data_IF_035362680430
#
_entry.id   IF_035362680430
#
_cell.length_a   1.000
_cell.length_b   1.000
_cell.length_c   1.000
_cell.angle_alpha   90.00
_cell.angle_beta   90.00
_cell.angle_gamma   90.00
#
_symmetry.space_group_name_H-M   'P 1'
#
loop_
_entity.id
_entity.type
_entity.pdbx_description
1 polymer ?
#
# COMPACT_ATOMS: atom_id res chain seq x y z
N UNK A 1 14.91 27.52 -2.30
CA UNK A 1 15.04 26.27 -3.18
C UNK A 1 13.98 25.28 -3.41
N UNK A 2 14.05 24.61 -4.22
CA UNK A 2 12.90 24.33 -4.82
C UNK A 2 12.77 22.44 -4.41
N UNK A 3 12.10 22.51 -3.26
CA UNK A 3 11.75 20.79 -3.08
C UNK A 3 10.97 20.35 -4.20
N UNK A 4 11.68 19.07 -4.30
CA UNK A 4 11.13 17.94 -4.96
C UNK A 4 9.95 17.25 -4.38
N UNK A 5 8.59 17.10 -4.52
CA UNK A 5 7.45 16.74 -3.59
C UNK A 5 7.19 15.44 -4.16
N UNK A 6 6.82 14.23 -3.88
CA UNK A 6 5.99 13.11 -4.58
C UNK A 6 4.62 12.87 -3.65
N UNK A 7 3.40 12.70 -4.22
CA UNK A 7 2.72 12.58 -3.49
C UNK A 7 1.46 11.19 -3.91
N UNK A 8 0.78 10.94 -3.18
CA UNK A 8 -0.63 10.26 -3.59
C UNK A 8 -1.48 10.38 -3.13
N UNK A 9 -2.76 10.15 -3.58
CA UNK A 9 -3.80 10.22 -2.70
C UNK A 9 -4.09 8.78 -2.08
N UNK A 10 -4.93 9.04 -0.61
CA UNK A 10 -4.90 7.49 0.12
C UNK A 10 -6.37 7.66 0.61
N UNK A 11 -7.30 6.60 0.29
CA UNK A 11 -8.69 6.31 0.89
C UNK A 11 -8.62 6.12 1.94
N UNK A 12 -9.84 6.43 2.54
CA UNK A 12 -10.29 5.58 4.22
C UNK A 12 -9.23 5.33 5.32
N UNK A 13 -8.30 6.50 5.78
CA UNK A 13 -7.65 6.47 6.42
C UNK A 13 -8.46 7.17 7.68
N UNK A 14 -8.92 6.30 8.85
CA UNK A 14 -9.69 7.00 9.99
C UNK A 14 -8.67 7.75 10.99
N UNK A 15 -8.22 9.15 10.50
CA UNK A 15 -7.80 10.04 11.11
C UNK A 15 -8.45 11.71 10.94
N UNK A 16 -9.14 12.41 12.05
CA UNK A 16 -9.96 13.49 11.79
C UNK A 16 -9.18 14.27 12.50
N UNK A 17 -8.30 14.25 13.35
CA UNK A 17 -6.97 14.93 14.33
C UNK A 17 -6.54 15.63 13.57
N UNK A 18 -5.20 15.45 13.31
CA UNK A 18 -4.24 16.25 12.81
C UNK A 18 -4.49 16.71 11.61
N UNK A 19 -3.59 18.21 11.00
CA UNK A 19 -3.55 18.32 9.40
C UNK A 19 -2.50 17.64 9.05
N UNK A 20 -1.52 17.32 9.45
CA UNK A 20 -0.01 16.67 9.63
C UNK A 20 0.74 16.01 10.21
N UNK A 21 0.63 14.17 9.71
CA UNK A 21 0.97 13.47 10.43
C UNK A 21 2.43 12.82 10.33
N UNK A 22 3.51 12.80 11.18
CA UNK A 22 4.68 12.72 10.68
C UNK A 22 4.97 11.12 10.26
N UNK A 23 5.83 10.32 9.26
CA UNK A 23 6.40 9.42 9.10
C UNK A 23 7.49 8.99 9.30
N UNK A 24 8.18 10.26 9.09
CA UNK A 24 10.29 9.99 9.58
C UNK A 24 10.40 10.24 8.24
N UNK A 25 12.20 11.25 8.38
CA UNK A 25 12.57 11.34 7.23
C UNK A 25 12.26 11.90 6.13
N UNK A 26 10.91 12.91 6.60
CA UNK A 26 10.72 13.61 5.19
C UNK A 26 9.03 13.07 4.42
N UNK A 27 8.71 12.01 5.01
CA UNK A 27 7.56 11.42 4.85
C UNK A 27 6.15 11.56 6.10
N UNK A 28 4.69 12.25 5.67
CA UNK A 28 4.05 12.70 5.90
C UNK A 28 2.77 12.34 5.20
N UNK A 29 1.49 11.76 6.39
CA UNK A 29 0.54 11.97 5.68
C UNK A 29 -0.17 13.67 5.82
N UNK A 30 -0.76 13.67 4.75
CA UNK A 30 -1.09 15.24 4.95
C UNK A 30 -3.03 15.09 4.19
N UNK A 31 -3.57 16.64 4.97
CA UNK A 31 -5.23 16.25 4.30
C UNK A 31 -4.75 16.87 2.87
N UNK A 32 -5.99 16.70 1.75
CA UNK A 32 -6.14 17.20 1.03
C UNK A 32 -6.34 19.11 1.04
N UNK A 33 -5.88 19.63 0.17
CA UNK A 33 -5.60 21.28 0.22
C UNK A 33 -5.29 21.68 -1.16
N UNK A 34 -5.48 23.10 -1.05
CA UNK A 34 -5.45 23.46 -2.83
C UNK A 34 -4.42 23.20 -3.34
N UNK A 35 -3.49 23.68 -2.62
CA UNK A 35 -1.82 23.55 -3.11
C UNK A 35 -1.76 21.69 -3.76
N UNK A 36 -1.85 20.68 -2.72
CA UNK A 36 -1.54 19.28 -3.07
C UNK A 36 -2.87 19.31 -4.70
N UNK A 37 -4.04 19.73 -4.55
CA UNK A 37 -4.81 19.17 -6.03
C UNK A 37 -4.65 20.29 -6.42
N UNK A 38 -3.66 21.16 -7.07
CA UNK A 38 -3.52 21.30 -8.04
C UNK A 38 -3.08 21.86 -8.72
N UNK A 39 -1.90 20.34 -8.00
CA UNK A 39 -1.37 19.23 -9.22
C UNK A 39 -1.65 18.47 -9.78
N UNK A 40 -3.50 18.67 -10.03
CA UNK A 40 -3.92 17.90 -11.11
C UNK A 40 -3.82 18.08 -12.23
N UNK A 41 -4.12 17.51 -13.39
CA UNK A 41 -4.08 17.78 -14.81
C UNK A 41 -5.40 17.24 -15.31
N UNK A 42 -6.59 18.03 -15.69
CA UNK A 42 -7.64 17.60 -16.60
C UNK A 42 -7.49 16.94 -17.68
N UNK A 43 -6.07 16.71 -18.35
CA UNK A 43 -5.88 16.23 -19.91
C UNK A 43 -5.68 14.76 -19.29
N UNK A 44 -4.86 14.50 -18.17
CA UNK A 44 -4.36 13.14 -17.43
C UNK A 44 -5.52 12.59 -16.40
N UNK A 45 -6.55 13.27 -15.97
CA UNK A 45 -7.65 12.70 -15.04
C UNK A 45 -9.10 13.43 -15.51
N UNK A 46 -10.04 12.34 -15.77
CA UNK A 46 -11.37 12.89 -15.82
C UNK A 46 -11.74 13.39 -14.98
N UNK A 47 -13.07 14.68 -14.86
CA UNK A 47 -13.71 15.23 -13.87
C UNK A 47 -14.52 13.90 -12.80
N UNK A 48 -14.75 13.23 -12.70
CA UNK A 48 -15.15 11.75 -11.57
C UNK A 48 -13.84 11.51 -10.99
N UNK A 49 -12.28 11.30 -11.75
CA UNK A 49 -11.41 10.98 -10.87
C UNK A 49 -10.95 12.09 -10.25
N UNK A 50 -11.37 13.09 -10.16
CA UNK A 50 -10.55 14.35 -9.84
C UNK A 50 -11.38 14.99 -8.41
N UNK A 51 -12.58 14.66 -8.70
CA UNK A 51 -13.67 14.62 -7.91
C UNK A 51 -13.91 13.40 -6.91
N UNK A 52 -13.48 12.39 -7.11
CA UNK A 52 -13.32 11.48 -6.36
C UNK A 52 -11.74 11.48 -5.25
N UNK A 53 -10.60 12.01 -5.94
CA UNK A 53 -9.56 12.81 -5.30
C UNK A 53 -9.60 13.53 -4.44
N UNK A 54 -10.42 14.25 -4.47
CA UNK A 54 -10.68 15.50 -3.76
C UNK A 54 -11.67 15.01 -2.48
N UNK A 55 -12.04 13.66 -2.41
CA UNK A 55 -12.48 13.53 -1.44
C UNK A 55 -11.59 12.67 -0.63
N UNK A 56 -10.51 11.95 -0.93
CA UNK A 56 -9.49 11.48 -0.02
C UNK A 56 -9.29 11.77 1.36
N UNK A 57 -9.24 10.92 1.62
CA UNK A 57 -8.78 10.97 3.85
C UNK A 57 -7.33 11.79 3.98
N UNK A 58 -6.50 11.39 3.49
CA UNK A 58 -5.63 11.63 3.38
C UNK A 58 -4.44 11.32 2.00
N UNK A 59 -3.87 12.42 1.73
CA UNK A 59 -2.42 12.57 0.73
C UNK A 59 -1.13 11.86 1.58
N UNK A 60 -0.76 11.02 1.01
CA UNK A 60 1.06 10.78 1.83
C UNK A 60 1.54 11.40 0.85
N UNK A 61 2.57 12.29 1.44
CA UNK A 61 3.62 13.08 0.92
C UNK A 61 5.17 12.53 1.26
N UNK A 62 5.89 12.43 0.36
CA UNK A 62 7.05 12.66 0.63
C UNK A 62 8.31 14.16 0.13
N UNK A 63 8.82 14.58 1.04
CA UNK A 63 9.18 16.07 1.24
C UNK A 63 10.83 15.60 0.94
N UNK A 64 11.53 15.47 -0.14
CA UNK A 64 12.79 15.08 -0.54
C UNK A 64 13.47 16.72 -0.35
N UNK A 65 13.71 16.94 0.93
CA UNK A 65 14.58 18.40 1.42
C UNK A 65 16.49 17.36 1.54
N UNK A 66 16.80 17.54 0.00
CA UNK A 66 17.95 17.26 -0.28
C UNK A 66 19.25 17.87 0.93
N UNK A 67 19.25 16.93 1.94
CA UNK A 67 20.63 17.48 2.73
C UNK A 67 21.91 16.61 2.82
N UNK A 68 21.67 15.01 2.10
CA UNK A 68 22.68 14.05 1.57
C UNK A 68 23.90 14.85 1.06
N UNK A 69 24.86 15.44 1.71
CA UNK A 69 26.18 15.92 0.86
C UNK A 69 26.78 14.53 0.83
N UNK A 70 27.68 14.80 -0.58
CA UNK A 70 27.90 13.69 -1.54
C UNK A 70 27.43 12.98 -2.46
N UNK A 71 25.70 12.71 -2.66
CA UNK A 71 25.18 12.04 -3.98
C UNK A 71 25.26 13.33 -4.68
N UNK A 72 25.18 12.24 -6.06
CA UNK A 72 24.62 12.96 -7.04
C UNK A 72 22.95 13.45 -7.35
N UNK A 73 23.22 14.22 -8.20
CA UNK A 73 21.45 14.53 -8.48
C UNK A 73 20.51 13.46 -8.51
N UNK A 74 21.03 12.44 -9.57
CA UNK A 74 20.25 10.81 -9.66
C UNK A 74 20.05 10.07 -8.81
N UNK A 75 20.91 10.44 -7.99
CA UNK A 75 20.93 9.28 -6.53
C UNK A 75 20.10 9.67 -5.54
N UNK A 76 19.88 11.38 -5.40
CA UNK A 76 19.04 12.14 -4.69
C UNK A 76 17.85 11.77 -5.15
N UNK A 77 17.60 11.71 -6.39
CA UNK A 77 16.17 12.00 -7.00
C UNK A 77 15.77 10.31 -6.83
N UNK A 78 16.57 9.06 -7.40
CA UNK A 78 16.14 7.89 -6.73
C UNK A 78 15.93 7.41 -5.46
N UNK A 79 16.70 8.22 -4.92
CA UNK A 79 16.41 7.72 -3.09
C UNK A 79 15.03 8.25 -2.73
N UNK A 80 14.46 9.84 -3.18
CA UNK A 80 13.37 10.47 -2.62
C UNK A 80 12.54 9.20 -3.19
N UNK A 81 12.65 9.25 -4.59
CA UNK A 81 11.25 7.97 -5.18
C UNK A 81 11.32 6.86 -4.39
N UNK A 82 12.49 5.82 -4.32
CA UNK A 82 12.36 4.41 -3.16
C UNK A 82 11.71 4.77 -2.03
N UNK A 83 12.10 5.89 -1.28
CA UNK A 83 11.38 6.36 -0.21
C UNK A 83 10.29 6.40 -0.05
N UNK A 84 9.40 7.43 -0.62
CA UNK A 84 8.06 7.31 -1.19
C UNK A 84 7.42 6.21 -1.54
N UNK A 85 7.75 5.10 -2.13
CA UNK A 85 7.61 3.94 -2.94
C UNK A 85 7.49 2.74 -1.50
N UNK A 86 8.70 3.25 -0.66
CA UNK A 86 8.82 1.87 0.31
C UNK A 86 7.31 2.04 1.44
N UNK A 87 7.38 3.78 1.75
CA UNK A 87 6.34 4.10 2.83
C UNK A 87 4.78 3.54 1.59
N UNK A 88 4.80 3.93 0.43
CA UNK A 88 3.17 3.11 -0.21
C UNK A 88 3.39 2.18 0.12
N UNK A 89 4.05 0.66 0.13
CA UNK A 89 4.01 -0.46 0.04
C UNK A 89 4.18 -0.81 2.06
N UNK A 90 4.71 0.26 2.69
CA UNK A 90 4.20 -0.21 4.12
C UNK A 90 2.77 0.00 4.37
N UNK A 91 2.01 0.81 3.83
CA UNK A 91 0.50 1.09 3.87
C UNK A 91 -0.27 -0.45 3.70
N UNK A 92 0.30 -0.59 2.49
CA UNK A 92 -0.17 -1.95 2.02
C UNK A 92 -0.06 -3.43 2.49
N UNK A 93 1.24 -3.48 3.16
CA UNK A 93 1.70 -4.69 3.61
C UNK A 93 0.72 -4.54 5.18
N UNK A 94 0.62 -3.70 5.76
CA UNK A 94 -0.26 -3.20 7.04
C UNK A 94 -1.65 -3.56 6.85
N UNK A 95 -2.00 -3.18 5.96
CA UNK A 95 -3.92 -3.06 5.22
C UNK A 95 -3.60 -2.22 3.96
N UNK A 96 -4.30 -3.45 2.75
CA UNK A 96 -4.58 -2.92 1.67
C UNK A 96 -5.59 -1.56 1.78
N UNK A 97 -4.70 -0.62 1.41
CA UNK A 97 -5.69 0.67 1.05
C UNK A 97 -6.00 1.11 -0.39
N UNK A 98 -7.11 1.73 -0.49
CA UNK A 98 -7.30 1.94 -2.06
C UNK A 98 -6.62 3.43 -2.29
N UNK A 99 -6.30 3.04 -3.40
CA UNK A 99 -5.37 3.97 -4.17
C UNK A 99 -6.17 4.50 -5.58
N UNK A 100 -6.12 5.80 -6.01
CA UNK A 100 -6.85 6.41 -7.34
C UNK A 100 -5.61 5.72 -8.59
N UNK A 101 -4.58 5.56 -8.05
CA UNK A 101 -3.51 5.07 -9.47
C UNK A 101 -2.84 6.46 -10.15
N UNK A 102 -3.01 7.45 -9.05
CA UNK A 102 -2.20 9.25 -9.36
C UNK A 102 -1.24 8.84 -8.70
N UNK A 103 0.34 9.12 -8.99
CA UNK A 103 1.55 9.69 -8.46
C UNK A 103 2.37 11.13 -8.80
N UNK A 104 1.61 12.13 -8.19
CA UNK A 104 2.51 13.22 -8.52
C UNK A 104 3.80 13.77 -8.20
N UNK A 105 4.50 14.16 -9.09
CA UNK A 105 5.89 14.55 -8.73
C UNK A 105 6.33 15.97 -10.18
N UNK A 106 6.25 16.62 -8.75
CA UNK A 106 6.68 18.05 -9.88
C UNK A 106 5.15 17.96 -10.97
N UNK A 107 6.13 18.34 -12.53
CA UNK A 107 5.10 18.69 -13.62
C UNK A 107 5.27 16.97 -14.33
N UNK A 108 5.41 15.65 -13.67
CA UNK A 108 4.40 14.76 -13.97
C UNK A 108 3.94 13.87 -13.00
N UNK A 109 2.82 13.33 -13.84
CA UNK A 109 1.68 11.85 -13.33
C UNK A 109 2.08 11.12 -13.87
N UNK A 110 2.75 9.90 -12.73
CA UNK A 110 2.60 8.77 -13.20
C UNK A 110 1.45 8.35 -12.66
N UNK A 111 1.01 7.23 -13.94
CA UNK A 111 -0.70 6.35 -13.88
C UNK A 111 -0.50 4.83 -13.36
N UNK A 112 -0.92 4.50 -12.64
CA UNK A 112 -1.22 3.32 -11.85
C UNK A 112 -2.09 2.82 -12.22
N UNK A 113 -2.46 1.40 -11.76
CA UNK A 113 -3.28 0.38 -12.05
C UNK A 113 -4.03 1.09 -10.17
N UNK A 114 -5.52 1.66 -10.29
CA UNK A 114 -5.82 1.92 -9.16
C UNK A 114 -5.38 0.16 -8.10
N UNK A 115 -5.58 0.71 -6.61
CA UNK A 115 -5.57 -0.46 -6.08
C UNK A 115 -7.01 -0.70 -5.39
N UNK A 116 -7.41 -1.39 -5.25
CA UNK A 116 -9.03 -1.18 -5.09
C UNK A 116 -9.05 -2.97 -3.99
N UNK A 117 -8.75 -2.48 -2.48
CA UNK A 117 -8.69 -3.81 -1.49
C UNK A 117 -10.09 -3.98 -1.66
N UNK A 118 -10.27 -5.90 -1.16
CA UNK A 118 -11.11 -6.49 -0.80
C UNK A 118 -12.53 -5.91 0.21
N UNK A 119 -13.70 -6.66 0.19
CA UNK A 119 -14.70 -6.05 1.00
C UNK A 119 -14.19 -5.70 2.58
N UNK A 120 -13.40 -7.01 2.99
CA UNK A 120 -13.30 -6.48 4.34
C UNK A 120 -12.04 -5.41 4.70
N UNK A 121 -11.27 -5.01 3.73
CA UNK A 121 -10.32 -3.81 4.45
C UNK A 121 -10.90 -2.54 3.58
N UNK A 122 -12.43 -2.82 3.30
CA UNK A 122 -13.04 -1.69 2.53
C UNK A 122 -14.01 -1.25 3.78
N UNK A 123 -14.70 -2.23 4.50
CA UNK A 123 -15.24 -2.12 5.68
C UNK A 123 -14.37 -1.64 6.97
N UNK A 124 -13.52 -1.95 7.09
CA UNK A 124 -12.45 -1.65 8.48
C UNK A 124 -11.23 -0.48 7.73
N UNK A 125 -11.52 0.80 8.37
CA UNK A 125 -10.64 1.96 7.87
C UNK A 125 -9.26 1.84 8.53
N UNK A 126 -8.25 2.52 7.93
CA UNK A 126 -7.23 2.41 8.46
C UNK A 126 -6.68 3.04 9.67
N UNK A 127 -6.83 2.78 10.96
CA UNK A 127 -7.12 3.44 11.97
C UNK A 127 -5.69 3.72 12.81
N UNK A 128 -5.66 4.66 13.93
CA UNK A 128 -4.74 5.03 14.36
C UNK A 128 -3.17 4.20 14.69
N UNK A 129 -4.01 2.61 15.11
CA UNK A 129 -3.38 1.79 15.88
C UNK A 129 -2.41 0.88 14.37
N UNK A 130 -2.55 1.20 13.58
CA UNK A 130 -2.31 0.85 12.23
C UNK A 130 -1.55 1.77 11.45
N UNK A 131 -1.75 3.06 11.55
CA UNK A 131 -0.82 3.95 11.32
C UNK A 131 0.24 4.24 12.25
N UNK A 132 -0.14 3.69 13.61
CA UNK A 132 1.71 3.81 14.69
C UNK A 132 2.44 2.85 14.02
N UNK A 133 2.20 1.31 13.16
CA UNK A 133 3.07 0.83 12.51
C UNK A 133 3.58 1.12 11.30
N UNK A 134 3.27 2.05 10.64
CA UNK A 134 3.69 2.46 9.68
C UNK A 134 5.39 2.82 9.36
N UNK A 135 5.84 3.80 10.47
CA UNK A 135 6.93 4.23 10.47
C UNK A 135 8.03 3.09 10.55
N UNK A 136 7.86 2.19 11.29
CA UNK A 136 8.55 0.61 11.56
C UNK A 136 8.47 -0.06 10.22
N UNK A 137 7.25 -0.82 9.56
CA UNK A 137 6.87 -1.32 8.41
C UNK A 137 8.58 -0.39 7.42
N UNK A 138 7.57 0.86 7.37
CA UNK A 138 9.08 1.24 6.11
C UNK A 138 10.96 1.17 6.46
N UNK A 139 11.01 1.39 8.31
CA UNK A 139 12.20 0.70 8.32
C UNK A 139 12.41 -0.50 7.80
N UNK A 140 11.60 -1.55 7.53
CA UNK A 140 12.02 -2.96 7.34
C UNK A 140 12.06 -3.23 5.57
N UNK A 141 10.77 -1.97 5.08
CA UNK A 141 11.02 -2.42 3.76
C UNK A 141 12.22 -1.42 2.92
N UNK A 142 12.29 -0.59 3.48
CA UNK A 142 13.29 0.52 2.90
C UNK A 142 14.51 -0.26 2.44
N UNK A 143 15.25 -0.83 3.53
CA UNK A 143 16.48 -2.01 2.58
C UNK A 143 16.87 -2.64 1.59
N UNK A 144 15.45 -3.45 1.44
CA UNK A 144 14.49 -3.91 0.40
C UNK A 144 14.84 -3.70 -1.15
N UNK A 145 14.27 -2.45 -1.12
CA UNK A 145 14.54 -1.19 -2.39
C UNK A 145 15.81 -0.29 -2.66
N UNK A 146 16.19 -0.35 -1.29
CA UNK A 146 17.50 0.08 -1.36
C UNK A 146 18.48 -0.90 -2.06
N UNK A 147 18.39 -2.18 -1.38
CA UNK A 147 19.25 -2.94 -1.77
C UNK A 147 19.75 -3.44 -3.35
N UNK A 148 20.70 -4.50 -3.53
CA UNK A 148 20.87 -5.00 -4.72
C UNK A 148 20.59 -6.40 -5.07
N UNK A 149 19.70 -6.95 -4.01
CA UNK A 149 18.99 -7.84 -3.86
C UNK A 149 17.78 -8.09 -5.09
N UNK A 150 17.89 -9.02 -6.03
CA UNK A 150 16.62 -8.92 -6.81
C UNK A 150 15.21 -9.74 -6.84
N UNK A 151 15.95 -10.63 -5.57
CA UNK A 151 14.85 -11.28 -5.52
C UNK A 151 13.74 -11.22 -4.56
N UNK A 152 14.67 -10.11 -3.05
CA UNK A 152 13.37 -9.18 -2.59
C UNK A 152 12.87 -8.39 -2.82
N UNK A 153 13.49 -7.70 -4.07
CA UNK A 153 12.92 -6.93 -4.85
C UNK A 153 11.54 -6.99 -5.94
N UNK A 154 11.80 -8.30 -6.30
CA UNK A 154 10.71 -9.02 -6.52
C UNK A 154 9.84 -9.49 -5.93
N UNK A 155 9.88 -9.82 -5.10
CA UNK A 155 8.73 -9.87 -3.89
C UNK A 155 8.07 -8.60 -3.58
N UNK A 156 8.35 -7.41 -3.30
CA UNK A 156 7.68 -6.28 -2.91
C UNK A 156 7.28 -5.79 -4.15
N UNK A 157 7.75 -6.21 -5.57
CA UNK A 157 7.00 -6.04 -6.85
C UNK A 157 5.85 -7.06 -7.27
N UNK A 158 6.10 -8.21 -6.80
CA UNK A 158 4.83 -9.45 -6.76
C UNK A 158 3.82 -8.66 -6.04
N UNK A 159 3.83 -8.63 -4.30
CA UNK A 159 3.01 -7.48 -3.87
C UNK A 159 2.42 -6.83 -4.61
N UNK A 160 3.14 -5.45 -4.81
CA UNK A 160 2.37 -4.42 -5.56
C UNK A 160 0.93 -5.65 -6.52
N UNK A 161 2.11 -5.75 -7.86
CA UNK A 161 1.27 -6.16 -8.60
C UNK A 161 -0.19 -7.05 -8.51
N UNK A 162 -0.15 -8.05 -7.34
CA UNK A 162 -0.79 -8.54 -7.00
C UNK A 162 -1.98 -7.62 -6.76
N UNK A 163 -1.88 -6.49 -5.64
CA UNK A 163 -2.87 -5.38 -5.43
C UNK A 163 -3.59 -4.26 -6.54
N UNK A 164 -2.54 -4.77 -7.58
CA UNK A 164 -3.03 -3.65 -9.07
C UNK A 164 -3.52 -4.38 -9.64
N UNK A 165 -3.81 -6.20 -9.25
CA UNK A 165 -4.20 -7.00 -10.54
C UNK A 165 -5.71 -6.80 -10.34
N UNK A 166 -6.74 -6.67 -11.51
CA UNK A 166 -8.07 -7.11 -12.04
C UNK A 166 -8.85 -8.35 -11.45
N UNK A 167 -7.79 -9.25 -11.94
CA UNK A 167 -8.50 -10.76 -11.80
C UNK A 167 -8.06 -11.25 -9.97
N UNK A 168 -8.41 -12.30 -9.60
CA UNK A 168 -8.75 -11.96 -8.12
C UNK A 168 -8.04 -13.10 -8.08
N UNK A 169 -7.94 -14.01 -8.79
CA UNK A 169 -6.77 -15.64 -8.77
C UNK A 169 -5.40 -15.53 -8.90
N UNK A 170 -5.36 -14.51 -9.85
CA UNK A 170 -3.59 -13.74 -10.00
C UNK A 170 -3.68 -13.15 -8.95
N UNK A 171 -4.21 -11.95 -8.81
CA UNK A 171 -4.10 -11.19 -7.46
C UNK A 171 -3.48 -11.99 -6.11
N UNK A 172 -4.30 -13.12 -5.83
CA UNK A 172 -3.95 -13.57 -4.60
C UNK A 172 -3.05 -14.30 -4.82
N UNK A 173 -2.34 -14.92 -6.05
CA UNK A 173 -1.30 -15.66 -5.99
C UNK A 173 -0.41 -14.81 -5.93
N UNK A 174 -0.01 -13.86 -7.26
CA UNK A 174 1.23 -12.82 -7.00
C UNK A 174 0.91 -12.00 -4.91
N UNK A 175 0.34 -11.56 -4.64
CA UNK A 175 0.49 -11.32 -3.23
C UNK A 175 0.44 -12.48 -2.24
N UNK A 176 0.46 -13.75 -2.37
CA UNK A 176 0.88 -14.73 -1.44
C UNK A 176 2.35 -14.88 -2.09
N UNK A 177 3.02 -15.04 -3.09
CA UNK A 177 4.12 -15.26 -3.18
C UNK A 177 4.93 -13.80 -2.78
N UNK A 178 4.68 -12.78 -3.07
CA UNK A 178 5.14 -11.72 -2.67
C UNK A 178 5.57 -11.54 -1.15
N UNK A 179 4.21 -11.65 -0.13
CA UNK A 179 4.63 -12.14 0.76
C UNK A 179 5.51 -12.88 1.46
N UNK A 180 5.12 -14.29 1.05
CA UNK A 180 5.84 -15.25 1.32
C UNK A 180 7.30 -15.06 0.92
N UNK A 181 7.72 -14.37 0.17
CA UNK A 181 9.15 -13.73 0.04
C UNK A 181 9.77 -13.12 0.39
N UNK A 182 8.84 -12.22 1.04
CA UNK A 182 9.35 -11.08 2.28
C UNK A 182 9.13 -12.13 3.61
N UNK A 183 8.29 -13.05 4.31
CA UNK A 183 8.60 -13.48 5.33
C UNK A 183 9.38 -14.23 5.40
N UNK A 184 10.47 -15.04 4.25
CA UNK A 184 11.07 -15.75 4.12
C UNK A 184 11.01 -16.84 5.02
N UNK A 185 9.77 -17.90 4.72
CA UNK A 185 9.40 -18.27 5.54
C UNK A 185 9.62 -19.95 4.96
N UNK A 186 10.33 -21.14 5.39
CA UNK A 186 10.51 -22.56 5.30
C UNK A 186 9.14 -23.18 5.71
N UNK A 187 7.92 -22.76 5.51
CA UNK A 187 7.10 -23.69 5.04
C UNK A 187 5.66 -22.60 5.24
N UNK A 188 4.65 -23.33 5.28
CA UNK A 188 3.28 -23.14 5.18
C UNK A 188 2.51 -22.90 6.37
N UNK A 189 3.27 -23.39 7.79
CA UNK A 189 2.88 -23.29 8.81
C UNK A 189 3.83 -22.07 9.27
N UNK A 190 5.13 -21.84 9.13
CA UNK A 190 5.64 -20.28 9.35
C UNK A 190 5.09 -19.11 8.60
N UNK A 191 4.69 -19.25 7.75
CA UNK A 191 4.02 -18.53 6.88
C UNK A 191 2.75 -17.80 6.94
N UNK A 192 1.92 -18.90 7.87
CA UNK A 192 1.03 -18.86 8.10
C UNK A 192 1.04 -17.90 9.78
N UNK A 193 1.58 -18.33 10.62
CA UNK A 193 2.42 -17.66 11.80
C UNK A 193 2.73 -16.45 11.77
N UNK A 194 3.86 -15.85 10.51
CA UNK A 194 4.35 -15.06 10.48
C UNK A 194 2.97 -13.80 9.87
N UNK A 195 1.87 -14.54 9.25
CA UNK A 195 1.32 -13.68 8.38
C UNK A 195 0.20 -13.36 9.48
N UNK A 196 -0.15 -14.15 10.20
CA UNK A 196 -1.28 -13.80 11.45
C UNK A 196 -0.27 -12.86 12.89
N UNK A 197 1.17 -13.15 12.72
CA UNK A 197 1.95 -12.14 13.80
C UNK A 197 1.60 -10.63 13.41
N UNK A 198 2.05 -10.60 12.01
CA UNK A 198 1.75 -9.32 11.25
C UNK A 198 0.65 -8.23 11.24
N UNK A 199 -0.23 -9.29 10.55
CA UNK A 199 -1.86 -8.71 11.07
C UNK A 199 -2.42 -8.59 12.44
N UNK A 200 -2.07 -9.20 13.03
CA UNK A 200 -2.86 -9.24 14.28
C UNK A 200 -3.54 -10.86 14.34
N UNK A 201 -3.39 -11.47 15.71
CA UNK A 201 -4.48 -12.24 15.39
C UNK A 201 -5.67 -12.84 15.40
N UNK A 202 -6.74 -11.45 15.17
CA UNK A 202 -7.74 -11.43 15.08
C UNK A 202 -7.97 -11.72 13.22
N UNK A 203 -6.52 -11.28 12.39
CA UNK A 203 -6.83 -11.56 11.23
C UNK A 203 -7.34 -12.67 10.79
N UNK A 204 -8.29 -13.07 10.51
CA UNK A 204 -8.52 -14.15 9.76
C UNK A 204 -8.31 -13.90 8.22
N UNK A 205 -7.42 -14.65 7.88
CA UNK A 205 -6.78 -14.99 6.77
C UNK A 205 -7.53 -15.42 5.75
N UNK A 206 -8.76 -16.03 6.04
CA UNK A 206 -9.95 -15.85 5.30
C UNK A 206 -11.02 -15.26 5.98
N UNK A 207 -11.91 -14.02 5.74
CA UNK A 207 -13.02 -13.92 6.70
C UNK A 207 -14.33 -15.33 6.43
N UNK A 208 -14.48 -15.41 7.60
CA UNK A 208 -16.23 -16.17 7.43
C UNK A 208 -17.14 -15.87 6.92
N UNK A 209 -16.52 -14.73 5.31
CA UNK A 209 -17.35 -14.16 4.72
C UNK A 209 -18.15 -14.71 3.97
N UNK A 210 -18.20 -16.30 4.28
CA UNK A 210 -19.44 -17.07 3.84
C UNK A 210 -20.48 -17.77 4.65
N UNK A 211 -20.11 -16.79 5.83
CA UNK A 211 -20.76 -17.38 7.07
C UNK A 211 -21.93 -16.06 7.35
N UNK A 212 -22.17 -14.71 6.34
CA UNK A 212 -22.14 -13.24 6.51
C UNK A 212 -23.88 -14.15 6.21
N UNK A 213 -24.67 -13.02 6.15
CA UNK A 213 -26.39 -13.29 5.67
C UNK A 213 -25.96 -12.40 4.55
N UNK A 214 -26.09 -12.67 2.82
CA UNK A 214 -25.82 -11.80 2.02
C UNK A 214 -24.56 -12.08 1.57
N UNK A 215 -23.73 -13.35 2.25
CA UNK A 215 -22.63 -14.01 1.08
C UNK A 215 -22.83 -14.51 -0.49
N UNK A 216 -22.08 -14.27 -1.22
CA UNK A 216 -22.61 -14.84 -2.81
C UNK A 216 -22.37 -16.19 -2.45
N UNK A 217 -23.19 -16.87 -2.97
CA UNK A 217 -23.23 -18.51 -2.90
C UNK A 217 -22.46 -19.17 -3.30
N UNK A 218 -21.19 -19.84 -2.61
CA UNK A 218 -20.18 -21.05 -2.42
C UNK A 218 -19.94 -21.21 -3.94
N UNK A 219 -21.16 -21.49 -4.76
CA UNK A 219 -21.08 -21.99 -6.28
C UNK A 219 -20.18 -21.09 -7.41
N UNK A 220 -20.13 -19.88 -7.14
CA UNK A 220 -19.02 -19.25 -7.66
C UNK A 220 -17.39 -19.15 -7.65
N UNK A 221 -17.15 -20.02 -6.47
CA UNK A 221 -15.49 -20.03 -6.35
C UNK A 221 -15.48 -21.80 -6.06
N UNK A 222 -15.60 -22.64 -7.35
CA UNK A 222 -14.72 -24.29 -7.37
C UNK A 222 -12.96 -23.18 -7.54
N UNK A 223 -12.53 -23.31 -6.42
CA UNK A 223 -10.93 -22.77 -6.03
C UNK A 223 -10.04 -23.60 -5.24
N UNK A 224 -8.79 -24.34 -6.01
CA UNK A 224 -8.16 -25.09 -4.48
C UNK A 224 -7.29 -24.42 -3.49
N UNK A 225 -7.59 -22.88 -3.23
CA UNK A 225 -7.50 -22.06 -2.28
C UNK A 225 -8.35 -22.52 -1.16
N UNK A 226 -9.38 -22.80 -0.45
CA UNK A 226 -9.94 -23.36 -0.03
C UNK A 226 -9.58 -24.72 0.96
N UNK A 227 -8.82 -25.08 0.89
CA UNK A 227 -8.19 -26.43 1.00
C UNK A 227 -7.19 -26.27 2.00
N UNK A 228 -6.44 -24.69 2.25
CA UNK A 228 -5.51 -24.37 3.18
C UNK A 228 -6.02 -23.83 4.52
N UNK A 229 -7.18 -24.32 4.58
CA UNK A 229 -7.90 -24.29 5.59
C UNK A 229 -9.27 -25.05 6.08
N UNK A 230 -9.07 -25.75 5.46
CA UNK A 230 -10.15 -26.87 6.36
C UNK A 230 -9.16 -27.83 7.28
N UNK A 231 -8.35 -27.23 8.45
CA UNK A 231 -8.06 -28.15 8.90
C UNK A 231 -8.94 -28.83 10.36
N UNK A 232 -10.11 -29.62 10.30
CA UNK A 232 -10.69 -29.93 11.45
C UNK A 232 -9.62 -30.92 12.11
N UNK A 233 -9.09 -30.09 13.35
CA UNK A 233 -9.19 -30.85 14.49
C UNK A 233 -10.18 -31.33 15.08
#
# INVERSE_FOLDING_TARGET
>A
MSTDTIHTALMDVADEGEHTIALGDGLSLVRPNDQLLSHRWDWAQGKGEMDEEATASRTYFANTSSTSLGKTYAQRRNGGANRFYAGLMAFQVIKPIRTLGFIYRRQQIERRPPMQPGRWAMANKFDAGMLAQVPAMIQRIQPVMDGSNVEHKNALTLLQLGLEHFHPYIAGLLWVTGLEAIFDSGGREEFKKKLCDCLGSQTMAFSNWHSEPGAPPIQWMNSPFLSICSGTS
#
